data_IF_029820411551
#
_entry.id   IF_029820411551
#
_cell.length_a   1.000
_cell.length_b   1.000
_cell.length_c   1.000
_cell.angle_alpha   90.00
_cell.angle_beta   90.00
_cell.angle_gamma   90.00
#
_symmetry.space_group_name_H-M   'P 1'
#
loop_
_entity.id
_entity.type
_entity.pdbx_description
1 polymer ?
#
# COMPACT_ATOMS: atom_id res chain seq x y z
N UNK A 1 22.00 18.05 36.66
CA UNK A 1 22.33 18.46 37.71
C UNK A 1 23.14 17.84 38.38
N UNK A 2 24.91 18.45 39.15
CA UNK A 2 25.03 17.94 40.16
C UNK A 2 24.23 17.35 41.07
N UNK A 3 24.60 15.99 41.40
CA UNK A 3 24.05 15.80 43.27
C UNK A 3 25.36 15.11 43.84
N UNK A 4 25.43 15.62 45.61
CA UNK A 4 26.57 14.92 45.83
C UNK A 4 27.94 15.79 45.70
N UNK A 5 27.54 17.06 45.89
CA UNK A 5 28.78 17.80 46.46
C UNK A 5 29.00 18.44 47.44
N UNK A 6 30.00 17.79 48.32
CA UNK A 6 30.39 17.55 49.98
C UNK A 6 31.20 19.69 49.78
N UNK A 7 30.92 20.36 50.48
CA UNK A 7 31.45 21.77 50.34
C UNK A 7 31.82 21.80 52.52
N UNK A 8 33.09 22.20 52.63
CA UNK A 8 34.17 22.36 54.09
C UNK A 8 34.16 23.63 53.93
N UNK A 9 33.72 24.12 55.29
CA UNK A 9 33.83 25.29 55.82
C UNK A 9 35.12 25.59 55.60
N UNK A 10 35.97 27.03 54.98
CA UNK A 10 37.05 27.50 55.49
C UNK A 10 37.62 26.90 53.84
N UNK A 11 37.28 26.21 52.95
CA UNK A 11 37.93 25.79 51.90
C UNK A 11 37.17 26.02 50.81
N UNK A 12 37.82 26.11 49.82
CA UNK A 12 37.48 26.41 47.99
C UNK A 12 37.17 25.24 47.55
N UNK A 13 36.10 24.28 47.24
CA UNK A 13 35.78 23.33 46.34
C UNK A 13 35.66 23.59 45.18
N UNK A 14 36.06 23.02 44.18
CA UNK A 14 35.92 23.67 42.86
C UNK A 14 36.02 21.85 41.96
N UNK A 15 35.04 22.10 41.32
CA UNK A 15 34.79 20.91 40.03
C UNK A 15 34.79 21.95 38.64
N UNK A 16 35.80 21.22 38.35
CA UNK A 16 35.75 21.16 36.15
C UNK A 16 34.66 21.14 35.89
N UNK A 17 33.51 21.75 35.44
CA UNK A 17 32.65 21.25 34.25
C UNK A 17 33.48 21.20 32.91
N UNK A 18 33.81 20.17 32.55
CA UNK A 18 34.15 20.13 30.91
C UNK A 18 32.59 20.39 30.44
N UNK A 19 32.39 21.17 29.47
CA UNK A 19 31.42 21.53 29.01
C UNK A 19 32.00 21.02 27.65
N UNK A 20 31.17 19.72 26.94
CA UNK A 20 32.16 18.78 25.86
C UNK A 20 31.83 20.05 24.73
N UNK A 21 33.11 19.35 23.85
CA UNK A 21 33.09 20.61 22.44
C UNK A 21 31.80 20.12 21.68
N UNK A 22 31.46 20.77 21.13
CA UNK A 22 30.63 20.39 20.16
C UNK A 22 31.25 19.55 18.67
N UNK A 23 30.56 18.31 18.47
CA UNK A 23 30.82 17.93 17.22
C UNK A 23 30.20 17.57 16.05
N UNK A 24 30.40 17.13 14.82
CA UNK A 24 29.29 17.15 13.78
C UNK A 24 28.65 15.44 13.43
N UNK A 25 27.62 14.73 13.47
CA UNK A 25 27.10 13.73 13.14
C UNK A 25 26.60 14.47 11.66
N UNK A 26 26.76 12.58 10.91
CA UNK A 26 26.79 12.51 9.35
C UNK A 26 26.34 11.41 9.15
N UNK A 27 24.88 11.39 8.41
CA UNK A 27 24.19 9.94 7.97
C UNK A 27 24.75 9.97 6.67
N UNK A 28 24.96 9.40 5.64
CA UNK A 28 25.36 9.11 4.42
C UNK A 28 24.31 7.94 4.14
N UNK A 29 23.30 8.23 3.60
CA UNK A 29 22.04 7.25 2.88
C UNK A 29 22.37 7.19 1.57
N UNK A 30 22.98 5.43 1.08
CA UNK A 30 22.44 5.16 -0.05
C UNK A 30 22.01 4.15 -0.70
N UNK A 31 21.65 4.55 -1.63
CA UNK A 31 20.90 3.19 -2.40
C UNK A 31 22.02 2.08 -3.10
N UNK A 32 22.65 1.07 -2.85
CA UNK A 32 23.54 0.37 -3.20
C UNK A 32 25.01 1.34 -3.02
N UNK A 33 25.14 2.27 -4.01
CA UNK A 33 26.83 3.07 -3.88
C UNK A 33 26.51 4.64 -4.04
N UNK A 34 25.11 4.59 -4.25
CA UNK A 34 25.17 5.85 -4.68
C UNK A 34 24.06 6.53 -3.95
N UNK A 35 24.37 8.40 -3.22
CA UNK A 35 23.25 8.91 -2.34
C UNK A 35 22.04 9.21 -3.21
N UNK A 36 21.15 8.80 -1.98
CA UNK A 36 19.68 8.61 -2.32
C UNK A 36 18.83 9.66 -1.80
N UNK A 37 17.81 10.58 -2.18
CA UNK A 37 16.53 11.04 -1.71
C UNK A 37 15.87 10.60 -0.59
N UNK A 38 15.75 10.34 0.27
CA UNK A 38 14.08 10.26 1.11
C UNK A 38 13.42 11.16 1.21
N UNK A 39 11.75 11.00 1.68
CA UNK A 39 10.68 11.77 2.29
C UNK A 39 11.10 10.87 4.03
N UNK A 40 11.78 10.16 4.38
CA UNK A 40 11.95 9.39 5.67
C UNK A 40 12.79 10.80 6.24
N UNK A 41 13.31 10.72 7.37
CA UNK A 41 13.94 11.50 8.63
C UNK A 41 14.78 10.83 9.30
N UNK A 42 15.61 10.98 10.41
CA UNK A 42 16.98 10.88 11.12
C UNK A 42 16.61 11.48 12.56
N UNK A 43 15.97 10.51 14.04
CA UNK A 43 16.06 11.11 15.10
C UNK A 43 17.20 10.60 15.60
N UNK A 44 17.78 11.68 16.28
CA UNK A 44 19.00 11.19 17.44
C UNK A 44 18.59 10.99 18.79
N UNK A 45 19.14 9.91 19.48
CA UNK A 45 18.80 10.21 20.89
C UNK A 45 20.32 9.88 21.49
N UNK A 46 20.51 9.82 22.77
CA UNK A 46 21.67 10.32 23.50
C UNK A 46 21.87 8.66 24.24
N UNK A 47 22.50 8.01 24.27
CA UNK A 47 23.01 6.62 25.16
C UNK A 47 21.86 6.08 26.12
N UNK A 48 21.21 7.19 26.46
CA UNK A 48 19.94 6.82 28.09
C UNK A 48 18.78 6.59 27.35
N UNK A 49 18.63 7.16 25.65
CA UNK A 49 17.19 7.17 24.86
C UNK A 49 16.57 8.36 24.96
N UNK A 50 17.27 9.80 25.52
CA UNK A 50 17.09 10.93 25.81
C UNK A 50 16.75 11.61 23.83
N UNK A 51 15.75 12.26 23.48
CA UNK A 51 16.07 12.58 22.47
C UNK A 51 17.04 13.81 22.63
N UNK A 52 17.79 13.99 21.45
CA UNK A 52 19.28 14.58 21.43
C UNK A 52 18.80 15.43 20.02
N UNK A 53 17.86 15.66 19.09
CA UNK A 53 17.62 16.20 17.72
C UNK A 53 17.33 15.35 16.62
N UNK A 54 16.96 16.02 15.58
CA UNK A 54 16.89 15.38 14.42
C UNK A 54 17.93 15.86 13.04
N UNK A 55 18.42 15.20 12.09
CA UNK A 55 19.39 15.30 11.40
C UNK A 55 19.08 15.86 10.14
N UNK A 56 19.27 17.34 9.78
CA UNK A 56 18.85 17.92 8.64
C UNK A 56 19.45 17.69 7.56
N UNK A 57 18.59 17.54 6.42
CA UNK A 57 19.00 16.88 5.13
C UNK A 57 20.27 18.31 4.49
N UNK A 58 21.18 18.10 4.15
CA UNK A 58 22.26 19.23 3.87
C UNK A 58 22.21 19.30 2.30
N UNK A 59 22.65 17.76 1.91
CA UNK A 59 22.49 17.37 0.28
C UNK A 59 21.96 16.04 0.06
N UNK A 60 21.95 15.64 -1.04
CA UNK A 60 21.35 14.07 -1.47
C UNK A 60 22.18 13.59 -0.67
N UNK A 61 21.59 12.22 0.31
CA UNK A 61 21.66 11.19 1.21
C UNK A 61 22.79 11.78 2.07
N UNK A 62 22.92 13.13 2.39
CA UNK A 62 23.70 13.40 3.34
C UNK A 62 22.77 14.34 4.40
N UNK A 63 22.57 13.98 6.04
CA UNK A 63 21.79 14.48 6.90
C UNK A 63 22.99 14.81 8.02
N UNK A 64 22.92 15.80 8.90
CA UNK A 64 23.58 16.25 9.69
C UNK A 64 22.96 16.89 10.93
N UNK A 65 23.53 17.03 11.58
CA UNK A 65 23.61 17.79 12.97
C UNK A 65 24.65 18.08 13.90
N UNK A 66 24.98 18.90 15.08
CA UNK A 66 25.99 19.47 15.75
C UNK A 66 25.29 19.12 16.59
N UNK A 67 25.81 18.55 17.11
CA UNK A 67 25.71 17.59 18.89
C UNK A 67 26.66 17.65 19.78
N UNK A 68 26.78 18.08 21.16
CA UNK A 68 27.84 18.02 22.08
C UNK A 68 28.66 16.44 22.08
N UNK A 69 29.95 16.18 22.29
CA UNK A 69 30.65 15.08 22.40
C UNK A 69 29.84 13.90 23.37
N UNK A 70 30.12 12.90 22.68
CA UNK A 70 29.15 11.67 23.46
C UNK A 70 28.69 10.56 22.79
N UNK A 71 28.00 9.83 23.20
CA UNK A 71 27.62 8.93 22.57
C UNK A 71 26.08 8.75 22.09
N UNK A 72 25.75 8.52 20.72
CA UNK A 72 24.06 8.73 20.55
C UNK A 72 23.96 7.35 19.75
N UNK A 73 22.21 7.21 19.66
CA UNK A 73 21.88 6.37 18.29
C UNK A 73 21.04 6.86 17.32
N UNK A 74 20.88 6.69 16.00
CA UNK A 74 20.20 7.36 15.44
C UNK A 74 19.32 6.68 14.83
N UNK A 75 18.04 6.88 15.34
CA UNK A 75 16.87 5.95 14.52
C UNK A 75 16.42 6.33 12.88
N UNK A 76 16.49 5.84 12.38
CA UNK A 76 15.64 6.39 10.75
C UNK A 76 14.79 5.71 10.23
N UNK A 77 13.72 6.46 10.03
CA UNK A 77 12.18 6.30 9.79
C UNK A 77 11.98 6.60 8.50
N UNK A 78 11.27 5.45 7.78
CA UNK A 78 10.55 5.64 6.34
C UNK A 78 11.40 6.04 5.14
N UNK A 79 12.45 5.11 5.85
CA UNK A 79 13.77 5.59 4.73
C UNK A 79 13.61 5.04 2.92
N UNK A 80 12.54 4.35 2.84
CA UNK A 80 12.23 3.38 1.47
C UNK A 80 11.00 2.45 1.43
N UNK A 81 10.11 2.49 0.92
CA UNK A 81 9.24 1.18 0.78
C UNK A 81 9.58 0.08 1.16
N UNK A 82 8.92 -0.38 2.40
CA UNK A 82 8.99 -1.73 3.49
C UNK A 82 10.82 -1.42 4.27
N UNK A 83 11.00 -0.23 4.48
CA UNK A 83 12.09 0.54 5.21
C UNK A 83 12.04 1.64 6.32
N UNK A 84 10.66 0.98 6.92
CA UNK A 84 9.91 1.91 7.89
C UNK A 84 10.89 2.07 9.31
N UNK A 85 11.71 1.37 9.77
CA UNK A 85 12.36 2.27 11.01
C UNK A 85 13.87 1.19 10.91
N UNK A 86 14.92 1.93 11.55
CA UNK A 86 15.92 1.16 11.64
C UNK A 86 17.40 1.95 12.54
N UNK A 87 17.52 1.52 13.64
CA UNK A 87 18.75 1.23 14.58
C UNK A 87 19.79 1.50 14.30
N UNK A 88 20.31 2.96 14.34
CA UNK A 88 22.48 2.70 14.24
C UNK A 88 22.69 3.31 15.46
N UNK A 89 23.30 2.10 16.57
CA UNK A 89 23.51 2.28 17.89
C UNK A 89 25.16 2.93 18.23
N UNK A 90 25.46 3.07 19.29
CA UNK A 90 26.51 3.56 19.76
C UNK A 90 27.57 4.42 18.44
N UNK A 91 26.96 5.46 17.76
CA UNK A 91 27.67 6.43 17.40
C UNK A 91 28.77 7.41 18.49
N UNK A 92 29.79 7.43 18.51
CA UNK A 92 30.82 7.97 19.04
C UNK A 92 31.12 9.74 18.36
N UNK A 93 30.38 10.71 18.82
CA UNK A 93 30.67 12.11 18.30
C UNK A 93 31.96 12.93 19.32
N UNK A 94 32.70 13.12 18.54
CA UNK A 94 33.93 13.85 19.29
C UNK A 94 34.08 15.37 18.36
N UNK A 95 34.29 16.01 19.55
CA UNK A 95 35.10 17.85 19.60
C UNK A 95 35.63 17.95 18.54
N UNK A 96 34.90 19.11 18.01
CA UNK A 96 35.46 19.27 16.57
C UNK A 96 35.93 18.41 15.17
N UNK A 97 34.93 17.36 15.15
CA UNK A 97 35.24 16.91 14.09
C UNK A 97 33.81 16.32 13.61
N UNK A 98 33.81 15.52 12.09
CA UNK A 98 33.05 15.30 11.99
C UNK A 98 32.60 13.44 11.66
N UNK A 99 32.08 13.42 12.27
CA UNK A 99 31.63 11.47 12.64
C UNK A 99 30.70 11.62 11.56
N UNK A 100 30.96 10.33 10.30
CA UNK A 100 30.16 9.89 9.37
C UNK A 100 29.86 8.55 9.20
N UNK A 101 28.64 8.01 9.39
CA UNK A 101 28.03 6.55 9.00
C UNK A 101 27.03 6.18 7.56
N UNK A 102 27.48 5.57 7.17
CA UNK A 102 26.95 5.03 5.87
C UNK A 102 25.61 4.27 6.26
N UNK A 103 24.92 4.58 6.09
CA UNK A 103 23.58 3.58 5.89
C UNK A 103 23.12 3.20 4.15
N UNK A 104 22.81 2.06 3.97
CA UNK A 104 22.35 1.64 2.54
C UNK A 104 21.14 0.34 2.98
N UNK A 105 20.08 0.82 1.99
CA UNK A 105 18.71 0.35 2.22
C UNK A 105 18.57 -0.43 0.52
N UNK A 106 20.14 -1.25 0.24
CA UNK A 106 20.35 -1.97 -0.94
C UNK A 106 19.58 -0.92 -2.15
N UNK A 107 20.02 -1.95 -3.55
CA UNK A 107 19.94 -1.40 -4.86
C UNK A 107 18.36 -1.06 -4.90
N UNK A 108 17.82 0.27 -5.70
CA UNK A 108 16.63 0.16 -6.17
C UNK A 108 16.17 -0.03 -7.40
N UNK A 109 14.96 -1.24 -7.37
CA UNK A 109 14.45 -1.83 -8.43
C UNK A 109 13.21 -1.21 -8.59
N UNK A 110 12.64 -1.75 -9.99
CA UNK A 110 11.23 -1.05 -9.99
C UNK A 110 10.37 -2.40 -10.07
N UNK A 111 9.48 -2.75 -9.36
CA UNK A 111 8.28 -3.87 -9.81
C UNK A 111 7.06 -2.93 -10.11
N UNK A 112 6.48 -4.05 -11.55
CA UNK A 112 5.13 -3.35 -12.19
C UNK A 112 4.28 -4.83 -12.14
N UNK A 113 3.69 -4.18 -11.65
CA UNK A 113 2.30 -5.14 -11.94
C UNK A 113 1.34 -4.78 -13.57
N UNK A 114 1.19 -5.65 -14.52
CA UNK A 114 -0.07 -5.61 -15.60
C UNK A 114 -1.18 -5.93 -15.16
N UNK A 115 -2.28 -5.73 -15.19
CA UNK A 115 -3.89 -5.90 -14.82
C UNK A 115 -4.90 -6.13 -16.10
N UNK A 116 -4.64 -6.73 -16.44
CA UNK A 116 -5.48 -7.39 -17.85
C UNK A 116 -6.86 -7.67 -17.60
N UNK A 117 -8.38 -7.47 -18.36
CA UNK A 117 -9.40 -8.29 -18.02
C UNK A 117 -9.22 -9.05 -19.76
N UNK A 118 -8.86 -10.37 -19.71
CA UNK A 118 -8.79 -11.20 -21.03
C UNK A 118 -7.51 -10.37 -21.83
N UNK A 119 -7.36 -9.59 -22.93
CA UNK A 119 -5.98 -9.10 -23.37
C UNK A 119 -5.99 -7.83 -22.99
N UNK A 120 -6.95 -7.06 -22.57
CA UNK A 120 -7.05 -5.45 -22.59
C UNK A 120 -6.93 -5.17 -21.15
N UNK A 121 -6.26 -3.58 -21.19
CA UNK A 121 -5.60 -3.64 -19.66
C UNK A 121 -6.46 -3.06 -18.76
N UNK A 122 -7.06 -2.88 -17.34
CA UNK A 122 -8.12 -2.95 -16.76
C UNK A 122 -7.44 -2.22 -15.59
N UNK A 123 -7.92 -0.93 -15.35
CA UNK A 123 -8.13 -0.18 -14.34
C UNK A 123 -8.95 -0.54 -13.04
N UNK A 124 -8.88 -0.62 -11.84
CA UNK A 124 -9.18 -0.89 -10.68
C UNK A 124 -9.24 0.12 -10.02
N UNK A 125 -10.62 0.10 -9.27
CA UNK A 125 -10.61 0.44 -8.09
C UNK A 125 -10.08 0.13 -6.35
N UNK A 126 -9.80 -1.00 -6.80
CA UNK A 126 -9.04 -1.51 -6.21
C UNK A 126 -7.55 -1.78 -5.86
N UNK A 127 -6.78 -2.13 -5.83
CA UNK A 127 -5.22 -2.23 -5.44
C UNK A 127 -4.11 -3.32 -5.53
N UNK A 128 -3.43 -3.40 -5.27
CA UNK A 128 -2.01 -4.32 -5.32
C UNK A 128 -1.02 -3.54 -3.94
N UNK A 129 -1.32 -4.32 -2.99
CA UNK A 129 -0.27 -4.04 -1.86
C UNK A 129 1.00 -4.87 -1.74
N UNK A 130 2.12 -4.25 -1.58
CA UNK A 130 3.25 -5.33 -1.80
C UNK A 130 3.81 -5.56 -0.27
N UNK A 131 3.88 -7.28 -0.23
CA UNK A 131 4.89 -7.60 0.91
C UNK A 131 6.16 -8.07 0.81
N UNK A 132 7.00 -8.18 1.89
CA UNK A 132 8.18 -8.92 1.97
C UNK A 132 8.13 -10.15 2.18
N UNK A 133 9.00 -11.09 1.99
CA UNK A 133 9.13 -12.44 2.29
C UNK A 133 8.85 -13.14 3.52
N UNK A 134 8.51 -12.29 4.69
CA UNK A 134 8.09 -12.30 5.98
C UNK A 134 7.18 -11.94 6.18
N UNK A 135 6.62 -11.42 5.00
CA UNK A 135 4.69 -11.24 5.43
C UNK A 135 4.76 -9.58 5.62
N UNK A 136 5.78 -8.81 6.12
CA UNK A 136 5.97 -7.53 6.46
C UNK A 136 4.99 -6.26 5.15
N UNK A 137 4.24 -5.62 5.52
CA UNK A 137 4.22 -4.23 3.94
C UNK A 137 4.84 -3.69 4.01
N UNK A 138 4.96 -3.49 2.70
CA UNK A 138 6.33 -2.41 1.95
C UNK A 138 5.76 -1.43 1.35
N UNK A 139 4.69 -1.63 0.68
CA UNK A 139 3.83 -0.50 0.04
C UNK A 139 2.72 -0.85 -0.74
N UNK A 140 1.93 0.06 -1.55
CA UNK A 140 0.99 -0.10 -2.40
C UNK A 140 1.71 0.22 -3.67
N UNK A 141 1.08 -0.14 -4.79
CA UNK A 141 1.52 -0.22 -6.31
C UNK A 141 0.37 1.13 -6.59
N UNK A 142 1.21 1.98 -7.48
CA UNK A 142 0.09 2.84 -8.12
C UNK A 142 0.09 2.82 -9.27
N UNK A 143 -0.66 3.04 -10.19
CA UNK A 143 -1.17 3.51 -11.26
C UNK A 143 -0.65 4.13 -11.99
N UNK A 144 0.37 3.73 -12.58
CA UNK A 144 1.12 4.72 -13.39
C UNK A 144 0.49 4.90 -15.18
N UNK A 145 -0.38 4.43 -15.39
CA UNK A 145 -1.47 3.74 -16.96
C UNK A 145 -2.69 3.11 -16.73
N UNK A 146 -3.08 3.41 -17.51
CA UNK A 146 -4.57 2.05 -17.08
C UNK A 146 -4.01 0.22 -17.38
N UNK A 147 -4.25 0.02 -16.28
CA UNK A 147 -3.93 -1.32 -15.93
C UNK A 147 -2.16 -1.68 -15.75
N UNK A 148 -1.71 -0.60 -15.48
CA UNK A 148 -0.42 -0.79 -15.07
C UNK A 148 0.24 -0.43 -13.74
N UNK A 149 0.58 -1.13 -12.76
CA UNK A 149 0.93 -0.72 -11.38
C UNK A 149 2.31 -0.50 -10.76
N UNK A 150 2.98 0.32 -9.91
CA UNK A 150 3.88 0.54 -10.39
C UNK A 150 4.60 0.66 -9.02
N UNK A 151 5.99 0.15 -8.11
CA UNK A 151 6.40 1.23 -7.11
C UNK A 151 8.07 0.89 -7.56
N UNK A 152 9.21 1.93 -6.91
CA UNK A 152 10.24 1.55 -6.85
C UNK A 152 10.87 0.52 -5.32
N UNK A 153 11.00 -0.35 -4.85
CA UNK A 153 11.77 -0.97 -3.94
C UNK A 153 13.24 -1.66 -3.97
N UNK A 154 13.74 -1.44 -2.62
CA UNK A 154 15.13 -1.73 -2.60
C UNK A 154 14.62 -3.53 -3.00
N UNK A 155 16.03 -3.80 -3.56
CA UNK A 155 16.38 -5.11 -4.01
C UNK A 155 15.85 -6.44 -3.46
N UNK A 156 15.36 -7.43 -3.61
CA UNK A 156 14.66 -8.37 -2.64
C UNK A 156 13.64 -9.16 -3.52
N UNK A 157 13.34 -10.34 -2.31
CA UNK A 157 12.31 -11.22 -2.43
C UNK A 157 10.93 -10.69 -1.94
N UNK A 158 9.68 -10.50 -2.82
CA UNK A 158 8.55 -9.68 -2.69
C UNK A 158 7.75 -10.77 -2.51
N UNK A 159 6.17 -10.60 -2.32
CA UNK A 159 4.64 -11.06 -2.55
C UNK A 159 3.40 -9.81 -3.06
N UNK A 160 3.21 -9.99 -4.18
CA UNK A 160 1.77 -8.92 -4.13
C UNK A 160 0.47 -8.96 -3.90
N UNK A 161 -0.17 -8.70 -3.23
CA UNK A 161 -1.77 -9.03 -3.05
C UNK A 161 -2.35 -8.05 -3.99
N UNK A 162 -3.20 -8.61 -4.83
CA UNK A 162 -4.04 -7.53 -5.07
C UNK A 162 -5.70 -7.93 -4.80
N UNK A 163 -6.28 -7.31 -4.34
CA UNK A 163 -7.43 -6.76 -3.31
C UNK A 163 -8.40 -6.38 -4.74
N UNK A 164 -9.51 -6.50 -4.68
CA UNK A 164 -11.29 -6.23 -5.21
C UNK A 164 -10.76 -5.74 -6.78
N UNK A 165 -10.10 -6.06 -7.39
CA UNK A 165 -9.53 -5.72 -8.55
C UNK A 165 -10.76 -5.75 -9.56
N UNK A 166 -11.84 -6.98 -9.69
CA UNK A 166 -12.80 -6.34 -10.38
C UNK A 166 -14.28 -7.17 -9.42
N UNK A 167 -15.45 -6.86 -10.29
CA UNK A 167 -16.67 -7.07 -9.44
C UNK A 167 -16.53 -9.21 -9.46
N UNK A 168 -17.02 -9.29 -7.97
CA UNK A 168 -16.57 -10.97 -7.72
C UNK A 168 -15.24 -11.16 -7.92
N UNK A 169 -14.36 -10.73 -7.88
CA UNK A 169 -13.12 -10.88 -7.86
C UNK A 169 -12.72 -10.32 -6.58
N UNK A 170 -12.00 -11.70 -5.62
CA UNK A 170 -11.94 -11.22 -4.32
C UNK A 170 -10.08 -11.01 -3.91
N UNK A 171 -9.48 -11.46 -4.81
CA UNK A 171 -7.97 -11.66 -3.83
C UNK A 171 -7.08 -12.42 -5.18
N UNK A 172 -6.19 -11.72 -5.42
CA UNK A 172 -4.92 -12.43 -6.46
C UNK A 172 -3.40 -12.11 -5.77
N UNK A 173 -2.81 -13.66 -5.66
CA UNK A 173 -1.41 -13.54 -5.45
C UNK A 173 -0.85 -13.74 -5.90
N UNK A 174 0.59 -12.55 -6.54
CA UNK A 174 1.79 -13.06 -7.00
C UNK A 174 2.85 -13.27 -5.86
N UNK A 175 3.45 -14.70 -5.57
CA UNK A 175 4.29 -14.71 -4.87
C UNK A 175 5.90 -14.98 -5.62
N UNK A 176 6.90 -14.91 -4.76
CA UNK A 176 8.18 -14.99 -4.95
C UNK A 176 8.76 -14.19 -6.35
N UNK A 177 8.38 -12.85 -5.70
CA UNK A 177 8.92 -11.71 -6.92
C UNK A 177 10.48 -10.90 -6.63
N UNK A 178 11.54 -11.76 -7.45
CA UNK A 178 12.73 -11.45 -7.30
C UNK A 178 12.90 -9.58 -8.06
N UNK A 179 12.76 -8.78 -6.88
CA UNK A 179 13.12 -7.18 -7.42
C UNK A 179 14.75 -6.78 -7.57
N UNK A 180 15.38 -6.50 -8.65
CA UNK A 180 16.46 -6.59 -9.25
C UNK A 180 16.74 -5.02 -9.25
N UNK A 181 18.26 -4.33 -8.17
CA UNK A 181 18.30 -3.12 -8.74
C UNK A 181 18.62 -2.66 -10.01
N UNK A 182 18.31 -1.41 -10.42
CA UNK A 182 18.37 -0.98 -11.56
C UNK A 182 17.48 -1.30 -12.76
N UNK A 183 16.87 -2.25 -12.37
CA UNK A 183 16.16 -3.13 -13.42
C UNK A 183 14.15 -2.87 -13.38
N UNK A 184 13.79 -3.20 -14.04
CA UNK A 184 12.05 -3.15 -14.02
C UNK A 184 11.63 -4.70 -14.05
N UNK A 185 11.22 -5.51 -12.72
CA UNK A 185 10.82 -6.72 -12.81
C UNK A 185 9.49 -6.73 -13.07
N UNK A 186 8.93 -7.37 -14.01
CA UNK A 186 7.25 -7.19 -14.48
C UNK A 186 6.33 -8.11 -14.46
N UNK A 187 5.13 -8.59 -13.60
CA UNK A 187 4.37 -9.38 -13.67
C UNK A 187 2.90 -9.30 -14.52
N UNK A 188 2.63 -10.59 -15.04
CA UNK A 188 0.62 -10.03 -15.53
C UNK A 188 -0.19 -10.91 -15.17
N UNK A 189 -1.61 -10.07 -13.88
CA UNK A 189 -2.21 -11.23 -13.87
C UNK A 189 -3.15 -10.40 -14.65
N UNK A 190 -3.98 -11.46 -15.19
CA UNK A 190 -4.89 -11.80 -15.88
C UNK A 190 -6.30 -11.84 -15.56
N UNK A 191 -7.47 -11.40 -15.47
CA UNK A 191 -8.37 -11.88 -14.72
C UNK A 191 -9.46 -12.01 -16.68
N UNK A 192 -10.40 -12.78 -15.60
CA UNK A 192 -11.71 -13.05 -16.85
C UNK A 192 -12.24 -12.37 -18.00
N UNK A 193 -12.60 -12.19 -19.16
CA UNK A 193 -12.54 -11.46 -19.87
C UNK A 193 -14.42 -10.36 -19.34
N UNK A 194 -14.97 -9.28 -19.52
CA UNK A 194 -15.39 -8.63 -18.99
C UNK A 194 -17.02 -8.69 -19.43
N UNK A 195 -18.04 -9.09 -19.29
CA UNK A 195 -19.46 -8.86 -19.75
C UNK A 195 -20.51 -7.93 -19.22
N UNK A 196 -21.46 -8.08 -19.57
CA UNK A 196 -22.51 -7.33 -19.18
C UNK A 196 -23.99 -8.59 -18.47
N UNK A 197 -24.47 -8.32 -17.43
CA UNK A 197 -25.10 -8.81 -16.91
C UNK A 197 -26.43 -8.07 -16.95
N UNK A 198 -28.07 -8.25 -17.29
CA UNK A 198 -28.94 -7.20 -17.84
C UNK A 198 -30.15 -8.05 -16.89
N UNK A 199 -31.05 -7.63 -16.43
CA UNK A 199 -31.93 -8.06 -15.69
C UNK A 199 -33.25 -6.85 -16.56
N UNK A 200 -34.12 -7.56 -17.25
CA UNK A 200 -35.46 -6.64 -17.80
C UNK A 200 -36.77 -7.13 -16.66
N UNK A 201 -37.20 -6.42 -15.94
CA UNK A 201 -38.33 -6.22 -15.03
C UNK A 201 -39.47 -5.61 -16.31
N UNK A 202 -40.49 -6.37 -16.31
CA UNK A 202 -41.92 -6.08 -17.02
C UNK A 202 -43.19 -6.43 -16.31
N UNK A 203 -43.99 -5.50 -16.41
CA UNK A 203 -45.29 -5.96 -15.89
C UNK A 203 -46.23 -5.27 -16.85
N UNK A 204 -47.42 -6.46 -16.87
CA UNK A 204 -48.13 -6.64 -17.77
C UNK A 204 -47.38 -6.07 -19.99
N UNK A 205 -45.91 -6.98 -19.24
CA UNK A 205 -45.61 -6.45 -20.83
C UNK A 205 -44.64 -5.48 -21.27
N UNK A 206 -45.20 -4.33 -20.53
CA UNK A 206 -44.03 -3.13 -20.04
C UNK A 206 -42.74 -2.84 -19.35
N UNK A 207 -42.10 -2.13 -19.05
CA UNK A 207 -40.83 -2.03 -18.64
C UNK A 207 -41.29 -1.60 -17.16
N UNK A 208 -41.31 -2.10 -15.86
CA UNK A 208 -41.49 -1.96 -14.72
C UNK A 208 -39.91 -1.42 -13.81
N UNK A 209 -39.97 -0.14 -13.22
CA UNK A 209 -39.13 0.37 -12.61
C UNK A 209 -39.67 0.14 -11.16
N UNK A 210 -38.45 -0.30 -10.18
CA UNK A 210 -38.93 -0.77 -8.89
C UNK A 210 -37.60 0.05 -7.93
N UNK A 211 -38.63 0.43 -6.59
CA UNK A 211 -37.92 1.12 -5.68
C UNK A 211 -36.87 0.05 -5.01
N UNK A 212 -37.34 -1.75 -5.04
CA UNK A 212 -36.47 -2.53 -4.89
C UNK A 212 -35.03 -2.63 -5.89
N UNK A 213 -34.09 -3.98 -5.66
CA UNK A 213 -32.85 -3.56 -5.99
C UNK A 213 -32.68 -5.14 -6.28
N UNK A 214 -31.66 -5.81 -7.12
CA UNK A 214 -31.16 -6.75 -7.50
C UNK A 214 -29.56 -6.58 -6.95
N UNK A 215 -29.60 -8.17 -6.32
CA UNK A 215 -28.17 -8.06 -6.02
C UNK A 215 -27.43 -9.27 -6.83
N UNK A 216 -26.30 -9.12 -6.90
CA UNK A 216 -25.61 -10.57 -7.86
C UNK A 216 -24.61 -10.94 -6.69
N UNK A 217 -24.57 -12.76 -6.96
CA UNK A 217 -24.00 -13.54 -6.25
C UNK A 217 -23.44 -14.37 -6.88
N UNK A 218 -22.11 -14.61 -6.78
CA UNK A 218 -21.54 -16.09 -7.13
C UNK A 218 -21.73 -17.54 -6.64
N UNK A 219 -21.69 -18.01 -7.42
CA UNK A 219 -21.59 -19.37 -6.39
C UNK A 219 -20.69 -19.92 -5.04
N UNK A 220 -21.81 -20.18 -3.96
CA UNK A 220 -21.58 -20.33 -2.36
C UNK A 220 -22.26 -18.87 -2.20
N UNK A 221 -22.38 -18.22 -2.53
CA UNK A 221 -23.69 -17.26 -2.01
C UNK A 221 -23.03 -15.96 -1.48
N UNK A 222 -21.74 -15.61 -2.32
CA UNK A 222 -20.77 -14.74 -2.48
C UNK A 222 -21.32 -13.17 -2.95
N UNK A 223 -22.06 -12.24 -2.44
CA UNK A 223 -22.11 -10.93 -3.02
C UNK A 223 -20.86 -10.50 -3.74
N UNK A 224 -21.24 -9.88 -4.66
CA UNK A 224 -20.74 -9.25 -6.25
C UNK A 224 -21.10 -7.61 -6.30
N UNK A 225 -22.30 -7.59 -6.52
CA UNK A 225 -22.80 -5.89 -6.92
C UNK A 225 -23.80 -5.93 -6.99
N UNK A 226 -24.79 -4.88 -6.63
CA UNK A 226 -26.31 -4.49 -7.08
C UNK A 226 -26.22 -4.33 -8.44
N UNK A 227 -27.31 -4.44 -9.18
CA UNK A 227 -27.44 -4.45 -10.81
C UNK A 227 -28.16 -2.73 -10.62
N UNK A 228 -27.39 -1.78 -11.05
CA UNK A 228 -28.28 -0.16 -11.49
C UNK A 228 -29.40 -0.13 -12.60
N UNK A 229 -29.98 0.47 -12.61
CA UNK A 229 -31.40 0.76 -13.61
C UNK A 229 -30.78 1.97 -14.26
N UNK A 230 -30.20 1.11 -15.86
CA UNK A 230 -30.12 2.20 -16.56
C UNK A 230 -30.98 2.79 -17.52
N UNK A 231 -32.08 2.48 -17.48
CA UNK A 231 -33.36 2.78 -18.31
C UNK A 231 -34.31 2.06 -17.70
N UNK A 232 -35.69 2.55 -17.81
CA UNK A 232 -36.93 1.72 -17.24
C UNK A 232 -37.20 0.77 -17.14
N UNK A 233 -36.77 -0.37 -16.14
CA UNK A 233 -37.24 -1.76 -16.18
C UNK A 233 -35.72 -2.65 -16.84
N UNK A 234 -34.79 -1.84 -16.75
CA UNK A 234 -33.50 -2.33 -17.33
C UNK A 234 -32.29 -2.41 -16.20
N UNK A 235 -31.75 -3.52 -14.98
CA UNK A 235 -31.09 -3.15 -14.73
C UNK A 235 -29.54 -4.06 -14.88
N UNK A 236 -28.91 -2.84 -14.51
CA UNK A 236 -27.13 -3.77 -15.40
C UNK A 236 -25.79 -3.91 -14.65
N UNK A 237 -24.95 -4.22 -14.72
CA UNK A 237 -23.59 -4.66 -14.38
C UNK A 237 -22.59 -5.49 -15.40
N UNK A 238 -21.60 -4.34 -14.83
CA UNK A 238 -20.42 -5.25 -15.51
C UNK A 238 -19.56 -5.72 -14.84
N UNK A 239 -19.45 -7.64 -15.24
CA UNK A 239 -18.98 -8.44 -14.31
C UNK A 239 -17.88 -9.45 -15.16
N UNK A 240 -17.05 -10.25 -14.72
CA UNK A 240 -15.88 -11.00 -14.96
C UNK A 240 -16.91 -12.12 -15.48
N UNK A 241 -16.45 -12.86 -16.74
CA UNK A 241 -16.99 -13.75 -17.77
C UNK A 241 -17.43 -15.14 -16.18
N UNK A 242 -18.66 -15.75 -16.22
CA UNK A 242 -18.73 -16.40 -15.28
C UNK A 242 -19.82 -16.84 -15.22
N UNK A 243 -20.48 -18.08 -13.66
CA UNK A 243 -21.97 -17.89 -13.76
C UNK A 243 -22.08 -17.19 -12.32
N UNK A 244 -23.31 -16.84 -12.49
CA UNK A 244 -23.50 -15.74 -11.30
C UNK A 244 -25.36 -16.22 -11.29
N UNK A 245 -25.60 -15.74 -10.08
CA UNK A 245 -27.12 -15.72 -9.86
C UNK A 245 -27.36 -14.41 -9.55
N UNK A 246 -28.54 -14.10 -9.25
CA UNK A 246 -29.16 -12.45 -9.32
C UNK A 246 -30.59 -12.90 -8.22
N UNK A 247 -30.55 -12.40 -6.96
CA UNK A 247 -31.53 -12.06 -6.10
C UNK A 247 -32.25 -10.70 -6.15
N UNK A 248 -33.37 -10.85 -6.63
CA UNK A 248 -34.70 -9.83 -6.61
C UNK A 248 -35.35 -9.53 -5.30
N UNK A 249 -34.92 -8.26 -4.23
CA UNK A 249 -35.81 -8.58 -3.27
C UNK A 249 -36.56 -6.59 -3.94
N UNK A 250 -38.05 -7.07 -3.31
CA UNK A 250 -39.30 -5.73 -2.72
C UNK A 250 -38.95 -4.97 -4.34
N UNK A 251 -39.03 -6.09 -5.33
CA UNK A 251 -39.24 -5.57 -7.06
C UNK A 251 -40.23 -5.31 -7.30
N UNK A 252 -41.45 -5.99 -6.99
CA UNK A 252 -42.53 -5.98 -6.93
C UNK A 252 -43.63 -6.08 -5.89
N UNK A 253 -45.00 -4.96 -5.47
CA UNK A 253 -45.88 -5.44 -4.20
C UNK A 253 -45.93 -6.68 -3.98
N UNK A 254 -46.03 -7.61 -4.29
CA UNK A 254 -46.50 -9.23 -3.79
C UNK A 254 -45.06 -10.02 -4.53
N UNK A 255 -43.24 -9.41 -4.61
CA UNK A 255 -41.90 -10.25 -4.95
C UNK A 255 -41.11 -9.62 -3.98
N UNK A 256 -41.23 -9.87 -2.75
CA UNK A 256 -40.43 -9.70 -1.29
C UNK A 256 -39.27 -10.35 -1.67
N UNK A 257 -38.59 -11.25 -2.81
CA UNK A 257 -37.72 -11.74 -3.16
C UNK A 257 -37.86 -12.78 -3.66
N UNK A 258 -36.90 -13.25 -5.12
CA UNK A 258 -36.90 -14.09 -6.50
C UNK A 258 -35.42 -13.86 -6.49
N UNK A 259 -34.77 -15.13 -7.03
CA UNK A 259 -33.69 -16.00 -7.11
C UNK A 259 -33.55 -16.71 -8.79
N UNK A 260 -32.80 -16.16 -9.27
CA UNK A 260 -32.13 -16.22 -10.91
C UNK A 260 -30.97 -16.80 -10.89
N UNK A 261 -31.27 -18.54 -11.10
CA UNK A 261 -29.88 -19.20 -10.82
C UNK A 261 -29.05 -19.09 -12.64
N UNK A 262 -27.90 -19.92 -12.53
CA UNK A 262 -26.99 -20.30 -12.98
C UNK A 262 -26.97 -19.21 -14.45
N UNK A 263 -27.00 -17.84 -14.03
CA UNK A 263 -26.70 -17.19 -15.05
C UNK A 263 -25.50 -16.71 -15.67
N UNK A 264 -24.98 -17.36 -16.96
CA UNK A 264 -24.02 -17.37 -17.82
C UNK A 264 -23.41 -16.05 -18.50
N UNK A 265 -22.24 -15.27 -17.86
CA UNK A 265 -22.38 -13.88 -17.74
C UNK A 265 -21.02 -14.28 -18.87
N UNK A 266 -20.77 -13.96 -20.12
CA UNK A 266 -19.90 -14.13 -21.31
C UNK A 266 -19.30 -13.14 -22.19
N UNK A 267 -18.04 -12.71 -22.08
CA UNK A 267 -16.71 -11.99 -22.25
C UNK A 267 -17.29 -11.07 -23.17
N UNK A 268 -17.44 -9.76 -23.80
CA UNK A 268 -17.71 -8.80 -24.49
C UNK A 268 -19.24 -8.57 -24.95
N UNK A 269 -20.05 -9.63 -24.22
CA UNK A 269 -21.61 -9.65 -24.96
C UNK A 269 -22.80 -9.26 -23.47
N UNK A 270 -24.01 -8.91 -23.58
CA UNK A 270 -24.76 -8.72 -22.68
C UNK A 270 -25.67 -9.76 -22.71
N UNK A 271 -25.76 -10.20 -21.10
CA UNK A 271 -26.55 -11.22 -20.56
C UNK A 271 -27.75 -11.21 -20.60
N UNK A 272 -28.71 -11.20 -21.02
CA UNK A 272 -30.40 -10.68 -21.11
C UNK A 272 -31.45 -11.50 -20.32
N UNK A 273 -31.34 -11.56 -18.64
CA UNK A 273 -32.67 -12.36 -18.80
C UNK A 273 -33.79 -11.58 -18.37
N UNK A 274 -34.93 -11.90 -19.07
CA UNK A 274 -36.55 -10.96 -18.91
C UNK A 274 -37.33 -11.75 -17.63
N UNK A 275 -37.64 -10.77 -16.67
CA UNK A 275 -38.16 -11.32 -15.05
C UNK A 275 -39.98 -10.52 -15.83
N UNK A 276 -41.06 -11.41 -15.74
CA UNK A 276 -42.58 -11.40 -15.68
C UNK A 276 -42.86 -10.83 -14.48
N UNK A 277 -43.20 -10.10 -13.87
CA UNK A 277 -44.41 -10.03 -13.02
C UNK A 277 -45.93 -10.10 -13.37
N UNK A 278 -46.48 -11.21 -12.79
CA UNK A 278 -47.61 -11.34 -13.53
C UNK A 278 -48.47 -10.45 -12.24
N UNK A 279 -49.88 -9.91 -12.55
CA UNK A 279 -50.71 -9.01 -11.60
C UNK A 279 -51.45 -9.72 -10.64
#
# INVERSE_FOLDING_TARGET
WYRDIEVFAGETTSKTVRIGGMGRLRIRLLSGDEPVSTDGWFVVFKEDGEYAGELKKVSTGNYEAELPEGLYHVQGINLAPGVWEEWYRDIEVSAGETTSKTVKIGGMGRLRIRLLSGDEPLSTNGGFAVFKEDGEYACDLKEVSPGTYEAELPEGLYHVQGIHLAPGEREVWCRDIEVIAGETTSKTVRLGGMGRLRIRLLSGGKPLSTDGWFAVFKEGGYYVCDLEEVSPGNYEAELLEGLYHVQGINVAPRVQEAWYQDIEVFAGETTSKTVRIED
#
